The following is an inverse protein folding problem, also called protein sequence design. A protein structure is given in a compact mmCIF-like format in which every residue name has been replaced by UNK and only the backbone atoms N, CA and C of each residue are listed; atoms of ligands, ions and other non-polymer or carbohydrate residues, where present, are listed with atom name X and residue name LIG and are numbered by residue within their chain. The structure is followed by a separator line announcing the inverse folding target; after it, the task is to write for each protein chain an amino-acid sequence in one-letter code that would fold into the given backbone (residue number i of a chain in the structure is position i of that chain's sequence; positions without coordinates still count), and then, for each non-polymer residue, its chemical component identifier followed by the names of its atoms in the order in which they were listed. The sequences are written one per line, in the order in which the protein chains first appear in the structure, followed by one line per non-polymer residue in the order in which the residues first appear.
data_IF_752601995695
#
_entry.id   IF_752601995695
#
_cell.length_a   1.000
_cell.length_b   1.000
_cell.length_c   1.000
_cell.angle_alpha   90.00
_cell.angle_beta   90.00
_cell.angle_gamma   90.00
#
_symmetry.space_group_name_H-M   'P 1'
#
loop_
_entity.id
_entity.type
_entity.pdbx_description
1 polymer ?
#
# COMPACT_ATOMS: atom_id res chain seq x y z
N UNK A 1 9.72 -2.07 -2.80
CA UNK A 1 9.61 -3.57 -2.48
C UNK A 1 11.08 -4.02 -1.91
N UNK A 2 12.17 -4.20 -2.28
CA UNK A 2 13.33 -4.70 -1.34
C UNK A 2 13.65 -3.90 0.27
N UNK A 3 13.31 -2.98 -0.29
CA UNK A 3 13.56 -2.31 1.37
C UNK A 3 12.84 -2.48 2.34
N UNK A 4 11.15 -2.59 1.54
CA UNK A 4 10.27 -3.04 2.64
C UNK A 4 10.34 -4.55 3.42
N UNK A 5 10.56 -5.43 2.24
CA UNK A 5 10.78 -6.46 2.69
C UNK A 5 11.76 -6.88 3.81
N UNK A 6 12.84 -5.90 3.68
CA UNK A 6 14.03 -5.77 4.98
C UNK A 6 13.50 -5.57 6.11
N UNK A 7 12.66 -4.27 6.09
CA UNK A 7 12.07 -4.10 7.14
C UNK A 7 11.48 -4.70 7.75
N UNK A 8 10.31 -5.47 6.96
CA UNK A 8 9.51 -6.71 7.98
C UNK A 8 10.41 -7.75 8.16
N UNK A 9 11.40 -7.96 7.56
CA UNK A 9 11.97 -8.77 8.16
C UNK A 9 12.66 -8.84 9.21
N UNK A 10 13.44 -7.50 9.17
CA UNK A 10 14.32 -7.14 10.46
C UNK A 10 13.24 -6.53 12.33
N UNK A 11 12.53 -6.36 11.76
CA UNK A 11 11.06 -6.04 12.83
C UNK A 11 10.31 -7.30 13.42
N UNK A 12 10.50 -8.71 12.69
CA UNK A 12 9.92 -9.84 13.03
C UNK A 12 10.43 -10.24 13.77
N UNK A 13 9.64 -11.06 14.85
CA UNK A 13 9.77 -11.57 16.53
C UNK A 13 10.90 -13.00 16.00
N UNK A 14 11.20 -13.11 14.46
CA UNK A 14 11.90 -14.55 14.28
C UNK A 14 13.19 -14.56 14.22
N UNK A 15 14.11 -15.39 15.38
CA UNK A 15 15.09 -15.05 15.17
C UNK A 15 16.11 -15.21 13.78
N UNK A 16 16.88 -13.96 13.87
CA UNK A 16 17.76 -13.89 13.09
C UNK A 16 19.75 -13.45 13.10
N UNK A 17 20.22 -14.85 12.99
CA UNK A 17 21.78 -14.98 12.93
C UNK A 17 22.17 -13.52 12.97
N UNK A 18 23.03 -13.04 13.80
CA UNK A 18 23.60 -11.63 13.88
C UNK A 18 24.62 -11.27 12.89
N UNK A 19 25.20 -12.34 12.06
CA UNK A 19 25.81 -11.73 10.79
C UNK A 19 24.96 -11.63 9.57
N UNK A 20 23.87 -12.48 9.34
CA UNK A 20 22.81 -11.74 8.61
C UNK A 20 22.19 -10.52 9.05
N UNK A 21 21.75 -10.21 10.45
CA UNK A 21 20.95 -8.91 11.15
C UNK A 21 21.98 -7.99 10.34
N UNK A 22 23.61 -8.15 10.40
CA UNK A 22 24.22 -6.78 10.23
C UNK A 22 23.74 -7.03 8.61
N UNK A 23 24.15 -8.08 8.06
CA UNK A 23 24.14 -7.71 6.69
C UNK A 23 23.01 -6.86 6.13
N UNK A 24 21.75 -7.42 6.68
CA UNK A 24 21.03 -6.64 6.14
C UNK A 24 20.28 -5.34 6.53
N UNK A 25 20.82 -4.76 7.50
CA UNK A 25 20.92 -3.84 8.13
C UNK A 25 21.46 -2.97 7.34
N UNK A 26 22.81 -3.39 7.11
CA UNK A 26 23.73 -2.48 5.84
C UNK A 26 23.25 -2.14 4.58
N UNK A 27 22.38 -3.54 3.99
CA UNK A 27 21.73 -3.36 2.75
C UNK A 27 20.57 -2.69 3.01
N UNK A 28 19.73 -2.29 3.98
CA UNK A 28 18.65 -1.19 4.49
C UNK A 28 19.14 0.17 4.05
N UNK A 29 20.29 0.28 4.81
CA UNK A 29 20.71 1.59 4.89
C UNK A 29 21.24 1.91 3.60
N UNK A 30 22.03 0.86 3.02
CA UNK A 30 22.16 1.55 1.40
C UNK A 30 21.19 1.73 0.90
N UNK A 31 20.04 1.09 0.59
CA UNK A 31 18.86 1.58 -0.13
C UNK A 31 18.52 2.66 0.44
N UNK A 32 17.89 3.02 1.52
CA UNK A 32 17.42 4.30 2.40
C UNK A 32 18.42 5.17 1.88
N UNK A 33 19.81 5.66 1.98
CA UNK A 33 20.83 6.47 1.59
C UNK A 33 19.94 6.95 -0.23
N UNK A 34 20.31 5.46 -0.84
CA UNK A 34 19.97 5.97 -2.33
C UNK A 34 18.39 6.44 -2.35
N UNK A 35 17.38 6.38 -1.29
CA UNK A 35 16.13 7.10 -2.04
C UNK A 35 16.16 8.26 -1.45
N UNK A 36 16.96 9.08 -0.53
CA UNK A 36 16.92 9.97 0.14
C UNK A 36 17.94 10.81 -1.08
N UNK A 37 19.09 10.08 -1.61
CA UNK A 37 19.74 11.02 -2.71
C UNK A 37 19.16 11.32 -3.90
N UNK A 38 17.61 10.40 -4.23
CA UNK A 38 16.75 10.68 -5.45
C UNK A 38 15.23 11.51 -4.92
N UNK A 39 15.28 12.08 -3.88
CA UNK A 39 14.60 13.06 -3.15
C UNK A 39 15.10 14.39 -4.20
N UNK A 40 13.79 14.99 -5.21
CA UNK A 40 14.01 16.18 -5.64
C UNK A 40 13.63 17.31 -5.01
N UNK A 41 13.99 18.15 -5.86
CA UNK A 41 13.76 20.03 -4.84
C UNK A 41 12.64 19.95 -4.67
N UNK A 42 11.59 19.83 -5.58
CA UNK A 42 10.46 19.81 -5.36
C UNK A 42 9.24 18.78 -4.28
N UNK A 43 10.49 17.82 -3.38
CA UNK A 43 10.11 17.05 -2.67
C UNK A 43 9.38 15.66 -2.70
N UNK A 44 9.31 15.62 -4.14
CA UNK A 44 9.06 13.92 -4.86
C UNK A 44 10.40 13.09 -4.36
N UNK A 45 10.45 12.13 -5.17
CA UNK A 45 11.39 10.88 -5.34
C UNK A 45 11.49 10.45 -6.89
N UNK A 46 12.16 10.77 -7.50
CA UNK A 46 13.45 10.52 -8.61
C UNK A 46 12.52 9.07 -9.09
N UNK A 47 11.95 8.66 -10.34
CA UNK A 47 11.42 7.45 -10.85
C UNK A 47 12.12 6.77 -11.68
N UNK A 48 13.74 7.44 -11.59
CA UNK A 48 14.25 6.68 -12.70
C UNK A 48 15.97 7.68 -11.89
N UNK A 49 17.16 6.24 -12.20
CA UNK A 49 18.31 6.97 -11.87
C UNK A 49 18.93 6.39 -12.94
N UNK A 50 20.02 7.18 -13.46
CA UNK A 50 20.73 7.05 -15.03
C UNK A 50 22.57 6.40 -14.22
N UNK A 51 22.62 5.13 -14.16
CA UNK A 51 23.51 4.19 -13.61
C UNK A 51 25.25 5.35 -14.46
N UNK A 52 25.15 5.43 -15.94
CA UNK A 52 26.33 6.06 -16.32
C UNK A 52 26.69 7.10 -15.92
N UNK A 53 25.60 8.07 -15.56
CA UNK A 53 25.74 9.50 -15.42
C UNK A 53 25.68 10.04 -13.62
N UNK A 54 25.42 8.72 -12.80
CA UNK A 54 25.19 8.91 -11.38
C UNK A 54 23.94 10.03 -11.29
N UNK A 55 23.11 9.86 -11.94
CA UNK A 55 22.01 11.53 -11.60
C UNK A 55 20.99 10.80 -11.76
N UNK A 56 19.73 11.35 -10.66
CA UNK A 56 18.44 11.06 -10.74
C UNK A 56 17.78 11.49 -12.36
N UNK A 57 16.58 10.70 -12.32
CA UNK A 57 15.95 11.57 -13.93
C UNK A 57 15.32 13.17 -13.11
N UNK A 58 14.36 14.02 -13.68
CA UNK A 58 13.70 14.97 -13.38
C UNK A 58 12.27 14.70 -12.92
N UNK A 59 11.54 13.10 -13.48
CA UNK A 59 10.39 13.00 -12.97
C UNK A 59 10.42 12.28 -12.22
N UNK A 60 9.12 12.31 -11.93
CA UNK A 60 8.26 11.20 -10.33
C UNK A 60 7.17 10.39 -10.96
N UNK A 61 6.81 9.92 -10.18
CA UNK A 61 5.64 9.14 -10.68
C UNK A 61 4.86 8.53 -9.18
N UNK A 62 3.17 8.35 -9.42
CA UNK A 62 2.58 8.03 -8.11
C UNK A 62 3.11 6.99 -7.36
N UNK A 63 3.38 6.19 -7.89
CA UNK A 63 3.62 4.75 -7.57
C UNK A 63 5.41 4.63 -6.41
N UNK A 64 6.25 5.38 -7.35
CA UNK A 64 7.36 5.39 -6.43
C UNK A 64 7.28 6.63 -5.34
N UNK A 65 6.58 7.61 -5.63
CA UNK A 65 6.57 8.54 -4.34
C UNK A 65 6.29 7.48 -3.10
N UNK A 66 4.82 7.14 -3.71
CA UNK A 66 4.21 6.06 -2.52
C UNK A 66 4.79 4.92 -1.64
N UNK A 67 5.77 4.19 -2.60
CA UNK A 67 6.25 2.99 -2.27
C UNK A 67 7.74 3.61 -1.12
N UNK A 68 8.56 4.56 -1.97
CA UNK A 68 9.53 5.31 -1.49
C UNK A 68 9.09 5.96 -0.08
N UNK A 69 8.05 6.56 0.12
CA UNK A 69 7.40 7.32 1.00
C UNK A 69 7.74 6.11 2.51
N UNK A 70 6.72 5.23 1.97
CA UNK A 70 6.15 4.31 2.95
C UNK A 70 7.30 3.69 3.25
N UNK A 71 8.33 2.93 2.77
CA UNK A 71 9.64 2.23 2.94
C UNK A 71 10.35 3.33 4.27
N UNK A 72 10.80 4.54 3.58
CA UNK A 72 11.31 5.57 4.37
C UNK A 72 10.44 5.77 6.34
N UNK A 73 9.26 5.67 6.18
CA UNK A 73 8.27 6.14 7.21
C UNK A 73 8.61 4.52 8.25
N UNK A 74 8.37 3.56 7.47
CA UNK A 74 8.54 2.33 8.21
C UNK A 74 9.77 2.13 8.51
N UNK A 75 10.84 2.41 8.42
CA UNK A 75 12.21 2.46 8.98
C UNK A 75 12.41 3.75 9.69
N UNK A 76 12.35 4.16 9.53
CA UNK A 76 12.34 5.67 10.70
C UNK A 76 11.57 5.22 12.09
N UNK A 77 9.71 4.85 11.56
CA UNK A 77 9.16 4.74 12.65
C UNK A 77 9.54 3.16 13.72
N UNK A 78 10.19 2.18 12.77
CA UNK A 78 10.54 0.72 13.37
C UNK A 78 12.05 0.37 13.67
N UNK A 79 12.58 1.33 12.77
CA UNK A 79 14.14 0.70 12.81
C UNK A 79 15.11 1.52 13.60
N UNK A 80 14.47 2.40 13.95
CA UNK A 80 14.98 4.01 14.50
C UNK A 80 15.84 4.84 13.86
N UNK A 81 15.47 4.57 12.61
CA UNK A 81 16.06 5.74 11.45
C UNK A 81 15.42 6.86 11.34
N UNK A 82 15.78 7.49 12.47
CA UNK A 82 15.06 8.75 12.33
C UNK A 82 15.98 9.92 11.91
N UNK A 83 16.92 10.10 11.43
CA UNK A 83 17.90 10.71 10.28
C UNK A 83 16.79 11.06 9.23
N UNK A 84 15.69 9.98 8.90
CA UNK A 84 15.11 10.31 7.14
C UNK A 84 13.84 10.68 7.64
N UNK A 85 13.82 11.49 8.90
CA UNK A 85 12.52 12.22 9.21
C UNK A 85 12.14 13.57 8.48
N UNK A 86 13.38 14.17 7.97
CA UNK A 86 13.49 15.80 7.19
C UNK A 86 12.96 15.52 6.14
N UNK A 87 13.94 14.53 5.51
CA UNK A 87 13.38 13.83 4.08
C UNK A 87 11.93 13.34 3.60
N UNK A 88 11.12 12.70 4.82
CA UNK A 88 9.81 12.19 5.30
C UNK A 88 8.70 13.32 5.21
N UNK A 89 8.99 14.28 6.10
CA UNK A 89 8.05 15.30 5.81
C UNK A 89 8.16 16.31 4.55
N UNK A 90 9.36 16.34 4.22
CA UNK A 90 9.42 17.19 3.04
C UNK A 90 8.45 16.70 1.92
N UNK A 91 8.68 15.18 1.64
CA UNK A 91 7.96 14.40 0.59
C UNK A 91 6.65 14.30 1.46
N UNK A 92 6.09 13.93 2.39
CA UNK A 92 4.55 13.81 2.83
C UNK A 92 3.63 14.82 2.30
N UNK A 93 4.44 16.09 2.58
CA UNK A 93 3.50 17.54 2.50
C UNK A 93 3.60 17.31 0.88
N UNK A 94 4.71 17.37 -0.31
CA UNK A 94 4.83 17.51 -1.22
C UNK A 94 3.38 16.27 -2.61
N UNK A 95 3.40 15.00 -1.69
CA UNK A 95 2.66 13.82 -2.21
C UNK A 95 1.19 14.49 -2.02
N UNK A 96 1.21 14.52 -0.29
CA UNK A 96 -0.55 14.88 -0.25
C UNK A 96 -0.61 15.69 -1.18
N UNK A 97 -0.33 16.96 -0.97
CA UNK A 97 -0.89 18.35 -2.02
C UNK A 97 -1.15 17.76 -3.68
N UNK A 98 0.03 17.22 -4.04
CA UNK A 98 0.04 16.58 -5.60
C UNK A 98 -1.10 15.77 -5.72
N UNK A 99 -1.09 15.07 -4.89
CA UNK A 99 -1.93 13.66 -5.32
C UNK A 99 -3.28 14.05 -4.40
N UNK A 100 -3.61 14.96 -4.17
CA UNK A 100 -5.17 14.67 -3.30
C UNK A 100 -5.64 16.38 -4.06
N UNK A 101 -5.09 17.32 -4.00
CA UNK A 101 -5.52 18.92 -4.32
C UNK A 101 -5.21 18.87 -5.74
N UNK A 102 -4.03 18.77 -6.49
CA UNK A 102 -3.58 19.11 -7.63
C UNK A 102 -3.92 18.05 -8.33
N UNK A 103 -4.26 16.58 -7.86
CA UNK A 103 -4.81 16.13 -9.14
C UNK A 103 -6.05 16.37 -8.98
N UNK A 104 -7.19 16.54 -7.99
CA UNK A 104 -8.67 16.40 -7.27
C UNK A 104 -8.90 17.95 -8.67
N UNK A 105 -8.65 18.61 -8.48
CA UNK A 105 -8.55 20.11 -9.24
C UNK A 105 -8.76 19.88 -10.71
N UNK A 106 -8.10 19.05 -11.03
CA UNK A 106 -7.92 18.83 -12.75
C UNK A 106 -8.81 17.50 -12.85
N UNK A 107 -9.11 16.43 -12.40
CA UNK A 107 -9.94 15.43 -12.56
C UNK A 107 -10.22 14.84 -10.87
N UNK A 108 -11.66 15.00 -10.63
CA UNK A 108 -12.24 13.97 -9.23
C UNK A 108 -11.19 12.45 -9.71
N UNK A 109 -11.51 12.18 -10.14
CA UNK A 109 -11.35 10.63 -10.30
C UNK A 109 -10.01 10.32 -11.42
N UNK A 110 -8.78 10.54 -10.15
CA UNK A 110 -7.52 10.78 -11.15
C UNK A 110 -6.67 9.55 -10.95
N UNK A 111 -5.98 9.21 -12.22
CA UNK A 111 -5.10 8.21 -12.36
C UNK A 111 -3.76 8.53 -11.19
N UNK A 112 -3.96 9.74 -11.30
CA UNK A 112 -2.65 9.65 -10.48
C UNK A 112 -2.67 9.41 -8.49
N UNK A 113 -3.96 9.90 -8.93
CA UNK A 113 -4.18 9.68 -7.10
C UNK A 113 -4.29 8.42 -6.94
N UNK A 114 -5.22 7.24 -7.85
CA UNK A 114 -5.37 6.29 -7.91
C UNK A 114 -3.89 5.67 -8.05
N UNK A 115 -2.83 5.93 -8.18
CA UNK A 115 -1.26 5.31 -8.26
C UNK A 115 -0.90 5.52 -7.23
N UNK A 116 -1.16 6.61 -6.44
CA UNK A 116 -0.44 7.14 -5.52
C UNK A 116 -1.50 6.35 -4.15
N UNK A 117 -2.55 6.18 -4.62
CA UNK A 117 -3.46 5.63 -3.14
C UNK A 117 -3.20 4.70 -2.26
N UNK A 118 -2.59 3.46 -3.25
CA UNK A 118 -2.23 2.07 -1.82
C UNK A 118 -1.11 2.60 -0.99
N UNK A 119 0.07 2.90 -1.69
CA UNK A 119 1.07 3.15 -0.81
C UNK A 119 0.80 4.28 -0.14
N UNK A 120 0.41 5.43 -0.49
CA UNK A 120 0.51 6.60 -0.09
C UNK A 120 -0.36 6.26 1.40
N UNK A 121 -2.12 6.27 1.37
CA UNK A 121 -2.61 5.82 2.61
C UNK A 121 -1.79 4.73 3.71
N UNK A 122 -1.22 3.73 3.22
CA UNK A 122 -0.07 3.08 4.44
C UNK A 122 0.75 4.04 4.73
N UNK A 123 1.66 4.51 3.73
CA UNK A 123 2.17 5.58 4.51
C UNK A 123 2.17 6.96 5.68
N UNK A 124 1.01 7.18 5.14
CA UNK A 124 0.41 8.04 6.12
C UNK A 124 -0.33 7.66 6.95
N UNK A 125 -0.95 6.12 7.42
CA UNK A 125 -1.40 6.05 8.72
C UNK A 125 0.46 5.61 9.14
N UNK A 126 0.87 5.09 8.61
CA UNK A 126 2.22 4.53 9.44
C UNK A 126 2.78 5.96 10.04
N UNK A 127 2.46 7.31 9.14
CA UNK A 127 3.46 8.70 9.72
C UNK A 127 2.23 9.00 10.90
N UNK A 128 1.00 9.32 10.73
CA UNK A 128 0.26 9.52 11.66
C UNK A 128 0.54 8.76 13.27
N UNK A 129 0.40 7.23 12.84
CA UNK A 129 0.62 6.42 13.83
C UNK A 129 2.53 6.96 14.49
N UNK A 130 3.08 6.99 13.99
CA UNK A 130 4.23 7.33 14.68
C UNK A 130 4.21 9.13 15.70
N UNK A 131 3.97 9.70 15.49
CA UNK A 131 3.21 10.96 15.70
C UNK A 131 4.50 12.29 15.70
N UNK A 132 4.50 11.88 14.08
CA UNK A 132 5.56 13.25 13.91
C UNK A 132 4.92 14.16 13.24
N UNK A 133 5.32 15.50 12.93
CA UNK A 133 4.73 16.84 12.51
C UNK A 133 3.73 16.62 11.90
N UNK A 134 2.38 17.79 12.00
CA UNK A 134 0.91 17.29 11.25
C UNK A 134 0.52 15.94 11.25
N UNK A 135 1.34 15.31 12.32
CA UNK A 135 0.32 13.80 11.87
C UNK A 135 -1.56 13.42 11.86
N UNK A 136 -2.29 14.50 12.64
CA UNK A 136 -3.56 14.55 12.38
C UNK A 136 -3.93 14.80 10.64
N UNK A 137 -3.01 15.63 10.00
CA UNK A 137 -3.32 16.37 8.63
C UNK A 137 -3.06 14.76 7.86
N UNK A 138 -2.33 14.43 7.90
CA UNK A 138 -2.04 12.55 7.28
C UNK A 138 -2.76 11.96 7.67
N UNK A 139 -3.47 11.91 8.66
CA UNK A 139 -4.44 10.77 9.09
C UNK A 139 -6.16 11.15 8.17
N UNK A 140 -6.09 12.58 8.41
CA UNK A 140 -7.05 12.50 7.50
C UNK A 140 -7.14 12.82 6.45
N UNK A 141 -5.89 12.79 5.42
CA UNK A 141 -6.05 12.73 4.53
C UNK A 141 -6.14 11.41 4.00
N UNK A 142 -5.77 10.58 4.55
CA UNK A 142 -6.15 9.29 4.55
C UNK A 142 -7.20 8.75 4.81
N UNK A 143 -8.31 9.08 5.68
CA UNK A 143 -9.56 9.03 5.78
C UNK A 143 -9.82 9.74 4.22
N UNK A 144 -9.67 11.05 4.02
CA UNK A 144 -10.10 11.75 2.67
C UNK A 144 -9.93 10.44 1.76
N UNK A 145 -8.93 9.81 1.28
CA UNK A 145 -8.59 8.57 0.06
C UNK A 145 -9.30 7.74 0.69
N UNK A 146 -9.37 6.98 1.09
CA UNK A 146 -10.65 5.93 1.57
C UNK A 146 -12.04 6.24 1.74
N UNK A 147 -12.50 7.76 1.39
CA UNK A 147 -13.76 8.24 1.43
C UNK A 147 -13.79 8.35 -0.39
N UNK A 148 -12.24 9.27 -1.07
CA UNK A 148 -12.45 8.77 -2.67
C UNK A 148 -12.36 7.72 -3.15
N UNK A 149 -11.47 6.22 -2.90
CA UNK A 149 -11.37 5.36 -3.44
C UNK A 149 -13.55 4.37 -3.09
N UNK A 150 -13.99 4.71 -2.38
CA UNK A 150 -15.17 4.23 -2.17
C UNK A 150 -16.44 4.98 -3.06
N UNK A 151 -16.29 6.15 -2.86
CA UNK A 151 -17.68 7.18 -3.32
C UNK A 151 -17.20 7.71 -5.07
N UNK A 152 -16.29 7.98 -5.03
CA UNK A 152 -15.67 8.26 -6.34
C UNK A 152 -14.68 7.59 -7.12
N UNK A 153 -13.94 6.89 -6.79
CA UNK A 153 -13.18 5.71 -7.68
C UNK A 153 -14.45 4.72 -7.35
N UNK A 154 -15.22 4.27 -6.81
CA UNK A 154 -16.07 3.32 -7.02
C UNK A 154 -15.56 1.91 -6.88
N UNK A 155 -14.83 1.99 -6.15
CA UNK A 155 -13.82 0.47 -6.14
C UNK A 155 -14.85 -0.58 -6.16
N UNK A 156 -15.92 -0.59 -5.43
CA UNK A 156 -17.11 -2.26 -5.30
C UNK A 156 -17.89 -2.28 -6.85
N UNK A 157 -18.15 -1.15 -7.12
CA UNK A 157 -18.21 -1.43 -9.02
C UNK A 157 -17.46 -1.84 -9.65
N UNK A 158 -16.11 -1.85 -9.58
CA UNK A 158 -14.74 -2.45 -10.68
C UNK A 158 -14.87 -3.63 -10.86
N UNK A 159 -14.71 -4.59 -11.97
CA UNK A 159 -15.12 -6.19 -12.38
C UNK A 159 -13.99 -6.68 -12.03
N UNK A 160 -12.33 -5.85 -12.24
CA UNK A 160 -11.28 -6.71 -11.79
C UNK A 160 -10.63 -6.66 -10.78
N UNK A 161 -10.05 -7.38 -10.13
CA UNK A 161 -9.11 -7.51 -8.84
C UNK A 161 -8.75 -5.91 -8.48
N UNK A 162 -9.56 -5.06 -7.04
CA UNK A 162 -9.19 -4.56 -6.27
C UNK A 162 -8.39 -4.78 -5.18
N UNK A 163 -8.05 -5.20 -4.87
CA UNK A 163 -7.11 -5.99 -3.59
C UNK A 163 -6.50 -4.41 -3.29
N UNK A 164 -5.78 -3.84 -3.80
CA UNK A 164 -4.74 -2.44 -3.86
C UNK A 164 -5.53 -1.65 -3.21
N UNK A 165 -6.63 -1.43 -3.78
CA UNK A 165 -7.89 -0.40 -3.12
C UNK A 165 -8.41 -0.81 -1.65
N UNK A 166 -8.41 -1.77 -0.92
CA UNK A 166 -8.54 -2.38 -0.09
C UNK A 166 -7.16 -2.39 1.00
N UNK A 167 -6.21 -2.39 0.32
CA UNK A 167 -4.65 -1.95 1.43
C UNK A 167 -5.00 -0.80 2.19
N UNK A 168 -5.59 0.09 1.15
CA UNK A 168 -5.61 1.35 1.48
C UNK A 168 -7.28 2.11 2.69
N UNK A 169 -7.97 1.02 1.87
CA UNK A 169 -9.14 1.31 2.67
C UNK A 169 -8.73 0.57 4.23
N UNK A 170 -8.28 -0.52 4.41
CA UNK A 170 -7.65 -0.93 6.05
C UNK A 170 -6.95 0.00 6.59
N UNK A 171 -5.85 0.82 5.96
CA UNK A 171 -5.15 1.86 6.55
C UNK A 171 -6.05 3.25 7.01
N UNK A 172 -7.08 3.19 6.48
CA UNK A 172 -8.43 4.21 6.68
C UNK A 172 -8.93 3.86 7.76
N UNK A 173 -9.41 2.56 7.97
CA UNK A 173 -9.79 1.69 9.05
C UNK A 173 -9.10 2.28 10.42
N UNK A 174 -8.02 1.56 10.44
CA UNK A 174 -7.20 1.73 11.10
C UNK A 174 -6.99 3.07 12.23
N UNK A 175 -6.85 3.58 11.20
CA UNK A 175 -7.07 5.13 12.08
C UNK A 175 -8.48 5.40 12.30
N UNK A 176 -10.03 5.33 11.74
CA UNK A 176 -11.00 5.19 12.42
C UNK A 176 -11.04 4.52 13.57
N UNK A 177 -10.31 3.58 13.80
CA UNK A 177 -10.48 2.48 14.91
C UNK A 177 -9.57 3.54 15.95
N UNK A 178 -8.56 4.24 15.81
CA UNK A 178 -7.72 4.72 16.95
C UNK A 178 -8.40 5.93 17.88
N UNK A 179 -8.61 6.48 16.57
CA UNK A 179 -10.22 7.89 16.87
C UNK A 179 -11.39 7.49 17.00
N UNK A 180 -11.61 6.34 17.36
CA UNK A 180 -12.89 5.70 18.17
C UNK A 180 -13.96 6.20 17.04
N UNK A 181 -13.70 6.76 15.82
CA UNK A 181 -14.84 6.66 14.79
C UNK A 181 -15.56 5.66 14.32
N UNK A 182 -16.69 5.57 15.42
CA UNK A 182 -17.58 4.07 14.96
C UNK A 182 -18.55 4.82 13.52
N UNK A 183 -18.30 5.47 13.39
CA UNK A 183 -19.13 6.25 11.58
C UNK A 183 -18.40 5.03 10.74
N UNK A 184 -17.24 6.24 10.47
CA UNK A 184 -16.40 5.48 10.00
C UNK A 184 -15.83 4.22 10.03
N UNK A 185 -15.58 3.66 11.04
CA UNK A 185 -15.53 2.32 10.84
C UNK A 185 -16.29 1.66 10.49
N UNK A 186 -17.50 1.77 10.30
CA UNK A 186 -18.70 0.97 10.03
C UNK A 186 -19.11 0.83 8.21
N UNK A 187 -18.66 2.30 7.91
CA UNK A 187 -19.11 2.03 6.29
C UNK A 187 -17.48 1.60 5.44
N UNK A 188 -16.25 1.73 6.35
CA UNK A 188 -15.07 1.30 5.55
C UNK A 188 -14.88 -0.06 5.97
N UNK A 189 -15.49 -0.63 7.16
CA UNK A 189 -15.63 -2.18 7.59
C UNK A 189 -16.38 -2.75 6.30
N UNK A 190 -17.42 -2.17 6.41
CA UNK A 190 -18.37 -2.37 4.80
C UNK A 190 -17.78 -2.63 3.71
N UNK A 191 -17.08 -1.58 3.49
CA UNK A 191 -16.16 -1.48 2.22
C UNK A 191 -15.12 -2.39 2.02
N UNK A 192 -14.32 -3.13 3.24
CA UNK A 192 -13.34 -3.95 3.29
C UNK A 192 -14.03 -5.12 3.17
N UNK A 193 -15.35 -5.80 4.01
CA UNK A 193 -16.06 -6.91 4.18
C UNK A 193 -16.18 -7.47 2.69
N UNK A 194 -17.17 -6.90 2.24
CA UNK A 194 -17.71 -7.16 0.94
C UNK A 194 -16.92 -6.94 -0.25
N UNK A 195 -15.55 -6.31 -0.20
CA UNK A 195 -14.87 -6.18 -1.04
C UNK A 195 -13.81 -7.37 -1.37
N UNK A 196 -13.36 -7.09 -0.07
CA UNK A 196 -12.31 -8.86 0.17
C UNK A 196 -13.56 -10.03 0.12
N UNK A 197 -14.46 -10.08 0.49
CA UNK A 197 -15.35 -11.34 -0.12
C UNK A 197 -15.44 -11.72 -1.29
N UNK A 198 -15.99 -10.86 -2.39
CA UNK A 198 -15.91 -10.49 -4.04
C UNK A 198 -14.54 -10.85 -4.28
N UNK A 199 -13.34 -10.91 -3.71
CA UNK A 199 -12.25 -11.03 -4.18
C UNK A 199 -11.66 -12.29 -4.13
N UNK A 200 -11.71 -12.81 -2.87
CA UNK A 200 -11.80 -14.44 -2.31
C UNK A 200 -12.93 -15.06 -2.96
N UNK A 201 -13.75 -14.88 -3.90
CA UNK A 201 -14.27 -15.70 -5.28
C UNK A 201 -13.96 -15.85 -6.62
N UNK A 202 -12.63 -15.41 -6.41
CA UNK A 202 -11.18 -15.21 -7.69
C UNK A 202 -10.53 -16.10 -7.46
N UNK A 203 -10.37 -16.72 -6.10
CA UNK A 203 -9.00 -17.84 -5.77
C UNK A 203 -9.78 -19.18 -5.91
N UNK A 204 -8.33 -19.65 -7.09
CA UNK A 204 -8.42 -20.91 -7.88
C UNK A 204 -8.68 -21.68 -6.39
N UNK A 205 -9.86 -22.66 -6.58
CA UNK A 205 -9.57 -23.45 -6.02
C UNK A 205 -10.23 -23.28 -4.33
N UNK A 206 -10.57 -22.02 -3.99
CA UNK A 206 -10.70 -21.30 -3.26
C UNK A 206 -11.95 -21.67 -2.19
N UNK A 207 -12.40 -21.51 -0.75
CA UNK A 207 -13.32 -21.33 -0.41
C UNK A 207 -14.76 -20.86 -0.76
N UNK A 208 -14.68 -19.81 -1.46
CA UNK A 208 -16.26 -19.57 -2.36
C UNK A 208 -15.83 -19.75 -3.38
N UNK A 209 -15.23 -20.82 -4.37
CA UNK A 209 -15.48 -21.54 -5.75
C UNK A 209 -16.88 -21.68 -6.34
N UNK A 210 -17.42 -22.37 -5.02
CA UNK A 210 -18.63 -22.42 -4.97
C UNK A 210 -20.22 -20.91 -5.56
N UNK A 211 -19.30 -19.84 -5.47
CA UNK A 211 -20.21 -18.67 -5.68
C UNK A 211 -19.81 -18.11 -6.77
N UNK A 212 -18.42 -18.45 -7.78
CA UNK A 212 -18.03 -18.73 -8.83
C UNK A 212 -18.62 -18.78 -10.15
N UNK A 213 -18.87 -19.34 -11.16
CA UNK A 213 -19.70 -19.70 -11.90
C UNK A 213 -18.62 -19.89 -12.98
N UNK A 214 -17.80 -18.95 -13.19
CA UNK A 214 -16.93 -18.62 -14.15
C UNK A 214 -15.67 -20.01 -13.80
N UNK A 215 -14.82 -20.12 -12.05
CA UNK A 215 -14.05 -21.08 -11.79
C UNK A 215 -14.60 -22.30 -11.94
N UNK A 216 -15.75 -22.40 -11.04
CA UNK A 216 -16.73 -23.98 -11.36
C UNK A 216 -16.64 -24.69 -12.74
N UNK A 217 -16.55 -23.67 -13.92
CA UNK A 217 -16.84 -24.34 -15.19
C UNK A 217 -15.63 -24.34 -15.81
N UNK A 218 -14.29 -23.94 -14.81
CA UNK A 218 -12.78 -24.32 -15.69
C UNK A 218 -12.25 -24.42 -14.38
N UNK A 219 -12.37 -25.44 -13.90
CA UNK A 219 -11.44 -25.99 -12.25
C UNK A 219 -10.57 -26.49 -13.47
N UNK A 220 -9.32 -26.37 -12.59
CA UNK A 220 -7.86 -26.99 -12.78
C UNK A 220 -7.41 -27.90 -11.80
N UNK A 221 -6.81 -28.90 -12.53
CA UNK A 221 -5.49 -30.20 -11.83
C UNK A 221 -4.05 -29.90 -11.55
N UNK A 222 -3.59 -28.43 -12.35
CA UNK A 222 -2.19 -27.82 -11.91
C UNK A 222 -2.28 -27.60 -10.54
N UNK A 223 -1.70 -28.07 -9.74
CA UNK A 223 -1.45 -28.04 -8.00
C UNK A 223 -0.65 -26.42 -7.87
N UNK A 224 0.19 -26.26 -8.88
CA UNK A 224 0.78 -24.49 -8.80
C UNK A 224 -0.20 -23.36 -8.82
N UNK A 225 -1.52 -23.66 -9.71
CA UNK A 225 -2.50 -23.09 -9.53
C UNK A 225 -3.43 -22.70 -8.51
N UNK A 226 -3.37 -23.89 -7.89
CA UNK A 226 -4.34 -23.75 -6.58
C UNK A 226 -3.87 -22.98 -5.79
N UNK A 227 -4.87 -21.97 -5.18
CA UNK A 227 -4.83 -20.76 -3.98
C UNK A 227 -4.13 -19.51 -4.86
N UNK A 228 -3.83 -19.47 -6.19
CA UNK A 228 -3.42 -18.11 -6.95
C UNK A 228 -5.07 -17.47 -7.20
N UNK A 229 -4.84 -16.26 -7.44
CA UNK A 229 -6.24 -15.26 -7.66
C UNK A 229 -6.49 -14.72 -8.77
N UNK A 230 -7.40 -15.30 -9.61
CA UNK A 230 -7.62 -14.57 -10.96
C UNK A 230 -7.79 -13.21 -10.75
N UNK A 231 -7.48 -12.26 -12.06
CA UNK A 231 -7.60 -10.75 -11.84
C UNK A 231 -9.47 -10.52 -12.16
N UNK A 232 -9.54 -11.30 -13.51
CA UNK A 232 -10.87 -11.05 -14.21
C UNK A 232 -11.14 -12.17 -14.93
N UNK A 233 -12.27 -12.73 -15.15
CA UNK A 233 -12.47 -13.82 -16.38
C UNK A 233 -12.19 -13.80 -17.85
N UNK A 234 -11.29 -12.31 -18.06
CA UNK A 234 -10.78 -12.45 -19.57
C UNK A 234 -9.47 -12.04 -19.38
N UNK A 235 -8.90 -12.48 -18.23
CA UNK A 235 -7.72 -12.07 -18.05
C UNK A 235 -6.97 -13.30 -17.20
N UNK A 236 -6.78 -14.84 -17.70
CA UNK A 236 -6.70 -15.98 -17.49
C UNK A 236 -5.40 -15.89 -16.79
N UNK A 237 -4.06 -15.51 -17.44
CA UNK A 237 -2.96 -15.60 -16.80
C UNK A 237 -2.91 -15.15 -14.96
N UNK A 238 -2.72 -16.10 -13.87
CA UNK A 238 -2.38 -15.67 -13.02
C UNK A 238 -0.83 -14.80 -12.38
N UNK A 239 -1.49 -13.91 -12.14
CA UNK A 239 0.01 -12.81 -11.49
C UNK A 239 0.03 -13.10 -10.23
N UNK A 240 1.53 -12.89 -10.15
CA UNK A 240 2.18 -12.99 -8.83
C UNK A 240 1.10 -11.42 -7.95
N UNK A 241 1.61 -10.42 -8.65
CA UNK A 241 0.80 -9.37 -8.00
C UNK A 241 -0.18 -9.37 -7.26
N UNK A 242 -1.27 -10.10 -8.27
CA UNK A 242 -2.72 -10.12 -7.89
C UNK A 242 -2.73 -10.61 -6.42
N UNK A 243 -1.98 -12.15 -6.47
CA UNK A 243 -2.41 -12.53 -5.28
C UNK A 243 -1.53 -11.71 -4.32
N UNK A 244 -0.27 -11.43 -4.24
CA UNK A 244 0.55 -10.68 -3.34
C UNK A 244 -0.17 -9.58 -2.93
N UNK A 245 -1.60 -8.28 -3.83
CA UNK A 245 -1.92 -7.55 -3.09
C UNK A 245 -3.40 -7.66 -2.03
N UNK A 246 -3.68 -9.11 -2.57
CA UNK A 246 -5.21 -9.96 -2.23
C UNK A 246 -4.67 -10.88 -0.79
N UNK A 247 -3.75 -11.04 -0.76
CA UNK A 247 -3.05 -11.72 0.47
C UNK A 247 -3.32 -10.46 1.89
N UNK A 248 -2.08 -9.70 1.53
CA UNK A 248 -1.96 -8.02 1.96
C UNK A 248 -3.01 -7.39 2.32
N UNK A 249 -3.92 -7.53 1.96
CA UNK A 249 -5.40 -6.86 2.08
C UNK A 249 -5.97 -7.41 3.18
N UNK A 250 -6.26 -8.68 2.98
CA UNK A 250 -6.55 -9.99 3.70
C UNK A 250 -6.13 -9.27 5.21
N UNK A 251 -4.54 -9.99 5.45
CA UNK A 251 -3.80 -9.76 6.37
C UNK A 251 -3.88 -8.47 7.44
N UNK A 252 -4.16 -7.24 6.59
CA UNK A 252 -4.15 -5.88 7.18
C UNK A 252 -6.14 -6.03 8.03
N UNK A 253 -6.61 -6.39 7.07
CA UNK A 253 -8.40 -6.85 7.40
C UNK A 253 -8.76 -7.64 9.07
N UNK A 254 -7.54 -8.65 8.56
CA UNK A 254 -7.18 -9.62 10.22
C UNK A 254 -6.95 -8.99 10.99
N UNK A 255 -6.04 -8.09 10.85
CA UNK A 255 -5.00 -7.23 12.00
C UNK A 255 -6.03 -5.98 12.78
N UNK A 256 -6.87 -5.40 12.03
CA UNK A 256 -7.54 -4.44 12.04
C UNK A 256 -8.94 -4.08 12.39
N UNK A 257 -9.92 -5.02 11.39
CA UNK A 257 -11.28 -4.98 11.11
C UNK A 257 -11.59 -6.59 12.17
N UNK A 258 -10.90 -7.21 11.83
CA UNK A 258 -11.44 -8.68 12.42
C UNK A 258 -10.73 -9.50 13.76
N UNK A 259 -9.74 -8.19 14.46
CA UNK A 259 -8.65 -8.50 15.75
C UNK A 259 -9.71 -7.43 16.68
N UNK A 260 -9.97 -8.78 18.14
CA UNK A 260 -10.90 -7.93 19.10
C UNK A 260 -10.11 -6.93 20.07
#
# INVERSE_FOLDING_TARGET
LVALALIESLRSDYAIPDDLRADWNAKLDGYLAFLQAMQLDNGHISRGFNTLTKTSSRGYSPYYDGESLLAMVKAAKYLDRKSLVPTIEKAARAMAETYTVKAWAKNRDSDQTKGFYQWGSMSFEEYGGAGWKDADLYEDITLVLGWWMIHTHQTLRRTRNTAYAHEGIASAYAIAKRRENKAAMNDLGFAIDYGLSKLISWQVEGPLIKENRFLQAHRTDDPIAVGGVMNHRSEAPLRIDVTQHQSHALLLALQHLYSD
#
